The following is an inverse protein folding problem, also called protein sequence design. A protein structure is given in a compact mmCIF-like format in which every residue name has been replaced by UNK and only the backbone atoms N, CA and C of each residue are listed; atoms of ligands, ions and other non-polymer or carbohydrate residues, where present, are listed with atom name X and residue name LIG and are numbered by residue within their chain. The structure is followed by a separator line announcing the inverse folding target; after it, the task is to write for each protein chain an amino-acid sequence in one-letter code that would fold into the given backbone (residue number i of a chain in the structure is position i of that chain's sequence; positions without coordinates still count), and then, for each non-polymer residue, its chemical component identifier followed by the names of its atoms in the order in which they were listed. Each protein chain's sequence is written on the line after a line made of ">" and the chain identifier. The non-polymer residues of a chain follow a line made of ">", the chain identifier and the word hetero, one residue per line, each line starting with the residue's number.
data_IF_919964638321
#
_entry.id   IF_919964638321
#
_cell.length_a   1.000
_cell.length_b   1.000
_cell.length_c   1.000
_cell.angle_alpha   90.00
_cell.angle_beta   90.00
_cell.angle_gamma   90.00
#
_symmetry.space_group_name_H-M   'P 1'
#
loop_
_entity.id
_entity.type
_entity.pdbx_description
1 polymer ?
#
# COMPACT_ATOMS: atom_id res chain seq x y z
N UNK A 1 27.81 25.97 3.36
CA UNK A 1 25.43 25.53 2.70
C UNK A 1 25.57 24.54 2.07
N UNK A 2 25.44 23.33 2.96
CA UNK A 2 25.52 22.26 2.25
C UNK A 2 24.03 21.71 1.32
N UNK A 3 24.78 21.64 -0.25
CA UNK A 3 23.36 21.04 -1.37
C UNK A 3 22.82 20.25 -0.61
N UNK A 4 21.83 20.35 -0.35
CA UNK A 4 20.22 19.71 -0.25
C UNK A 4 20.43 18.52 -1.15
N UNK A 5 20.37 17.50 -1.33
CA UNK A 5 20.72 15.73 -1.90
C UNK A 5 19.70 15.90 -3.00
N UNK A 6 19.81 16.08 -4.08
CA UNK A 6 18.98 15.42 -5.10
C UNK A 6 18.32 14.31 -5.44
N UNK A 7 17.63 13.82 -4.23
CA UNK A 7 16.86 13.46 -4.15
C UNK A 7 16.04 12.89 -5.57
N UNK A 8 16.49 12.69 -6.78
CA UNK A 8 15.85 12.75 -7.99
C UNK A 8 14.85 11.35 -7.95
N UNK A 9 13.49 11.03 -8.03
CA UNK A 9 13.01 10.04 -8.02
C UNK A 9 13.75 9.09 -8.48
N UNK A 10 13.23 7.28 -8.73
CA UNK A 10 13.89 6.94 -9.68
C UNK A 10 13.20 6.51 -11.00
N UNK A 11 14.25 6.88 -12.21
CA UNK A 11 13.55 7.01 -13.40
C UNK A 11 13.18 5.71 -13.58
N UNK A 12 11.64 5.84 -13.86
CA UNK A 12 10.64 4.52 -13.94
C UNK A 12 9.92 5.02 -15.02
N UNK A 13 9.55 4.17 -16.08
CA UNK A 13 8.41 4.58 -16.93
C UNK A 13 6.90 4.66 -16.81
N UNK A 14 6.19 5.66 -17.30
CA UNK A 14 5.12 5.61 -17.12
C UNK A 14 4.13 4.08 -17.02
N UNK A 15 3.05 3.38 -15.95
CA UNK A 15 2.72 2.35 -15.93
C UNK A 15 1.59 2.31 -15.31
N UNK A 16 0.52 1.74 -16.79
CA UNK A 16 -0.88 1.57 -16.68
C UNK A 16 -1.48 0.24 -15.16
N UNK A 17 -1.52 1.47 -13.84
CA UNK A 17 -1.19 0.53 -12.71
C UNK A 17 -2.27 -0.39 -12.62
N UNK A 18 -3.78 -0.48 -13.36
CA UNK A 18 -4.51 -1.14 -13.36
C UNK A 18 -4.04 -2.61 -13.63
N UNK A 19 -3.46 -2.36 -14.75
CA UNK A 19 -3.19 -3.83 -15.22
C UNK A 19 -2.05 -4.84 -15.01
N UNK A 20 -1.00 -3.86 -14.36
CA UNK A 20 -0.01 -4.22 -13.47
C UNK A 20 -0.89 -4.83 -11.93
N UNK A 21 -1.82 -4.07 -11.56
CA UNK A 21 -2.25 -4.77 -10.06
C UNK A 21 -2.88 -6.18 -10.20
N UNK A 22 -3.66 -6.08 -11.46
CA UNK A 22 -4.33 -7.47 -11.82
C UNK A 22 -3.26 -8.76 -12.12
N UNK A 23 -2.18 -8.56 -13.16
CA UNK A 23 -1.22 -9.13 -13.10
C UNK A 23 -0.59 -9.76 -11.94
N UNK A 24 -0.52 -8.97 -11.12
CA UNK A 24 0.51 -9.55 -9.67
C UNK A 24 -0.84 -10.20 -8.88
N UNK A 25 -1.94 -9.60 -8.81
CA UNK A 25 -2.89 -10.79 -8.38
C UNK A 25 -3.33 -12.04 -8.74
N UNK A 26 -2.95 -11.74 -10.08
CA UNK A 26 -2.89 -13.46 -10.88
C UNK A 26 -1.41 -13.96 -10.38
N UNK A 27 -0.36 -13.37 -10.18
CA UNK A 27 0.81 -14.01 -9.51
C UNK A 27 0.59 -14.34 -8.16
N UNK A 28 0.12 -14.03 -6.85
CA UNK A 28 -0.14 -13.90 -5.78
C UNK A 28 -1.09 -15.18 -5.51
N UNK A 29 -2.20 -15.41 -6.47
CA UNK A 29 -3.37 -16.46 -6.32
C UNK A 29 -2.53 -17.69 -5.65
N UNK A 30 -1.13 -18.18 -5.68
CA UNK A 30 -0.79 -19.47 -5.75
C UNK A 30 -0.16 -19.24 -4.54
N UNK A 31 -0.23 -18.19 -3.05
CA UNK A 31 -0.05 -17.88 -2.06
C UNK A 31 -1.00 -17.74 -1.12
N UNK A 32 -2.15 -17.36 -1.87
CA UNK A 32 -3.49 -17.10 -0.74
C UNK A 32 -4.17 -18.29 -0.46
N UNK A 33 -4.43 -18.60 0.72
CA UNK A 33 -5.05 -19.88 1.17
C UNK A 33 -6.36 -19.95 0.38
N UNK A 34 -6.58 -21.40 0.11
CA UNK A 34 -8.13 -21.62 -0.44
C UNK A 34 -9.24 -20.88 0.44
N UNK A 35 -9.67 -20.48 1.47
CA UNK A 35 -10.14 -19.93 2.24
C UNK A 35 -10.42 -18.31 2.21
N UNK A 36 -9.42 -17.60 1.52
CA UNK A 36 -9.31 -16.37 1.93
C UNK A 36 -9.29 -15.84 -0.41
N UNK A 37 -10.75 -14.86 -0.45
CA UNK A 37 -10.78 -14.73 -1.55
C UNK A 37 -10.39 -12.78 -1.68
N UNK A 38 -9.58 -12.96 -2.93
CA UNK A 38 -9.27 -11.90 -3.41
C UNK A 38 -10.08 -11.29 -4.82
N UNK A 39 -10.64 -9.50 -4.58
CA UNK A 39 -11.15 -9.39 -5.11
C UNK A 39 -10.69 -8.10 -5.96
N UNK A 40 -10.59 -7.75 -7.35
CA UNK A 40 -9.71 -6.24 -7.97
C UNK A 40 -11.12 -5.49 -8.48
N UNK A 41 -10.86 -4.01 -8.11
CA UNK A 41 -11.81 -3.23 -8.48
C UNK A 41 -11.27 -1.65 -9.03
N UNK A 42 -11.60 -1.52 -9.99
CA UNK A 42 -10.60 -0.15 -11.06
C UNK A 42 -11.30 0.35 -11.14
N UNK A 43 -11.34 1.56 -11.25
CA UNK A 43 -11.40 3.54 -11.84
C UNK A 43 -11.06 3.45 -13.19
N UNK A 44 -11.86 3.78 -14.10
CA UNK A 44 -11.52 3.98 -15.59
C UNK A 44 -10.67 4.96 -15.77
N UNK A 45 -10.19 4.83 -16.68
CA UNK A 45 -9.15 6.34 -17.12
C UNK A 45 -7.97 6.94 -15.86
N UNK A 46 -7.64 5.84 -15.15
CA UNK A 46 -6.65 6.11 -14.02
C UNK A 46 -5.38 6.63 -14.98
N UNK A 47 -4.75 7.77 -14.36
CA UNK A 47 -3.38 8.42 -14.54
C UNK A 47 -2.21 7.24 -14.48
N UNK A 48 -1.54 7.07 -15.08
CA UNK A 48 -0.33 6.15 -15.53
C UNK A 48 0.46 6.96 -14.16
N UNK A 49 1.29 6.27 -13.65
CA UNK A 49 1.93 6.09 -12.77
C UNK A 49 3.68 5.80 -12.79
N UNK A 50 4.65 6.49 -12.28
CA UNK A 50 6.03 6.15 -12.52
C UNK A 50 7.02 5.11 -11.42
N UNK A 51 6.40 3.80 -11.77
CA UNK A 51 6.84 2.75 -10.53
C UNK A 51 7.48 1.78 -11.14
N UNK A 52 8.24 0.94 -10.85
CA UNK A 52 8.90 0.16 -11.59
C UNK A 52 7.61 -1.36 -11.01
N UNK A 53 7.33 -1.84 -12.02
CA UNK A 53 6.57 -3.18 -11.68
C UNK A 53 6.96 -4.03 -10.71
N UNK A 54 8.32 -4.21 -10.93
CA UNK A 54 8.57 -5.20 -9.03
C UNK A 54 8.68 -4.78 -7.80
N UNK A 55 8.46 -3.44 -7.58
CA UNK A 55 8.46 -2.39 -7.11
C UNK A 55 6.70 -2.51 -6.28
N UNK A 56 6.26 -2.30 -7.49
CA UNK A 56 4.69 -1.93 -7.17
C UNK A 56 4.49 -3.88 -6.89
N UNK A 57 5.00 -4.90 -7.24
CA UNK A 57 4.65 -6.33 -6.63
C UNK A 57 4.81 -6.47 -5.40
N UNK A 58 6.42 -6.02 -4.87
CA UNK A 58 6.63 -6.17 -3.67
C UNK A 58 5.90 -5.50 -2.76
N UNK A 59 5.41 -4.39 -2.92
CA UNK A 59 4.32 -3.62 -1.96
C UNK A 59 3.54 -4.01 -2.08
N UNK A 60 2.86 -4.83 -3.15
CA UNK A 60 1.13 -4.99 -3.35
C UNK A 60 1.49 -6.39 -2.49
N UNK A 61 2.56 -7.65 -2.47
CA UNK A 61 2.79 -8.92 -2.18
C UNK A 61 3.01 -8.57 -0.40
N UNK A 62 3.48 -7.10 -0.05
CA UNK A 62 3.59 -7.01 1.57
C UNK A 62 2.21 -6.56 2.43
N UNK A 63 1.40 -5.60 1.73
CA UNK A 63 0.30 -5.61 2.25
C UNK A 63 -0.78 -6.68 2.24
N UNK A 64 -0.91 -7.71 0.88
CA UNK A 64 -1.79 -8.77 1.19
C UNK A 64 -1.50 -9.57 1.81
N UNK A 65 0.17 -10.44 1.87
CA UNK A 65 0.32 -10.98 3.00
C UNK A 65 -0.18 -10.58 4.40
N UNK A 66 0.13 -8.91 4.65
CA UNK A 66 -0.60 -8.74 5.94
C UNK A 66 -1.74 -8.66 6.61
N UNK A 67 -2.29 -8.42 4.90
CA UNK A 67 -4.43 -8.81 5.26
C UNK A 67 -4.29 -10.48 5.42
N UNK A 68 -3.77 -11.24 4.84
CA UNK A 68 -3.35 -12.70 5.17
C UNK A 68 -3.24 -13.16 6.21
N UNK A 69 -2.63 -12.51 7.19
CA UNK A 69 -2.17 -12.77 8.32
C UNK A 69 -3.18 -12.26 9.43
N UNK A 70 -3.79 -11.38 9.09
CA UNK A 70 -4.88 -10.82 9.66
C UNK A 70 -6.16 -11.62 9.90
N UNK A 71 -6.04 -12.35 8.83
CA UNK A 71 -7.53 -13.16 8.55
C UNK A 71 -7.36 -14.31 9.52
N UNK A 72 -8.33 -14.58 10.03
CA UNK A 72 -7.91 -16.29 11.03
C UNK A 72 -8.47 -17.20 10.17
N UNK A 73 -7.47 -18.31 9.69
CA UNK A 73 -7.22 -19.34 9.24
C UNK A 73 -8.93 -20.02 9.38
N UNK A 74 -9.44 -20.30 10.61
CA UNK A 74 -10.78 -21.41 10.49
C UNK A 74 -11.46 -19.97 9.73
N UNK A 75 -11.74 -18.84 9.81
CA UNK A 75 -12.97 -18.28 9.62
C UNK A 75 -13.06 -18.05 7.80
N UNK A 76 -12.03 -18.35 7.30
CA UNK A 76 -11.88 -17.48 6.11
C UNK A 76 -12.10 -15.97 5.81
N UNK A 77 -11.96 -15.21 4.57
CA UNK A 77 -11.80 -13.89 4.34
C UNK A 77 -11.94 -13.36 2.86
N UNK A 78 -11.77 -12.15 2.92
CA UNK A 78 -11.69 -11.42 1.86
C UNK A 78 -10.46 -10.34 1.82
N UNK A 79 -9.78 -10.33 0.84
CA UNK A 79 -9.31 -9.04 0.40
C UNK A 79 -9.60 -8.28 -0.58
N UNK A 80 -9.89 -6.61 -0.71
CA UNK A 80 -10.10 -5.95 -2.07
C UNK A 80 -9.05 -5.18 -2.11
N UNK A 81 -8.43 -5.49 -3.49
CA UNK A 81 -7.99 -4.07 -4.04
C UNK A 81 -7.94 -3.69 -4.88
N UNK A 82 -8.14 -2.37 -5.02
CA UNK A 82 -8.96 -1.44 -5.50
C UNK A 82 -7.80 -0.04 -5.86
N UNK A 83 -8.01 0.08 -7.01
CA UNK A 83 -7.51 1.61 -7.80
C UNK A 83 -8.35 2.57 -7.91
N UNK A 84 -8.17 3.50 -7.92
CA UNK A 84 -8.99 5.11 -7.74
C UNK A 84 -8.09 6.35 -7.89
N UNK A 85 -8.88 7.21 -8.68
CA UNK A 85 -7.64 8.54 -8.81
C UNK A 85 -8.41 9.34 -7.87
N UNK A 86 -7.63 9.94 -6.86
CA UNK A 86 -8.30 10.73 -5.86
C UNK A 86 -8.01 12.33 -5.61
N UNK A 87 -8.66 13.20 -5.54
CA UNK A 87 -8.12 14.47 -5.08
C UNK A 87 -7.34 15.01 -3.70
N UNK A 88 -6.44 14.96 -2.68
CA UNK A 88 -5.95 15.15 -2.07
C UNK A 88 -5.68 16.34 -1.32
N UNK A 89 -6.15 16.62 0.57
CA UNK A 89 -5.86 18.34 0.67
C UNK A 89 -4.57 18.12 1.80
N UNK A 90 -3.92 19.59 2.13
CA UNK A 90 -3.07 19.32 2.87
C UNK A 90 -3.59 19.07 3.88
N UNK A 91 -4.86 19.19 4.73
CA UNK A 91 -5.10 17.63 5.74
C UNK A 91 -5.10 16.81 5.95
N UNK A 92 -5.22 15.92 4.46
CA UNK A 92 -5.09 14.78 4.33
C UNK A 92 -3.90 14.20 4.55
N UNK A 93 -2.87 14.70 4.35
CA UNK A 93 -1.27 14.89 4.34
C UNK A 93 -0.75 14.95 5.76
N UNK A 94 -1.73 15.77 6.33
CA UNK A 94 -0.94 16.55 8.07
C UNK A 94 -1.36 15.16 8.46
N UNK A 95 -2.03 14.34 8.34
CA UNK A 95 -2.83 13.08 9.05
C UNK A 95 -1.69 12.12 9.33
N UNK A 96 -0.83 12.18 8.43
CA UNK A 96 0.09 10.93 7.74
C UNK A 96 1.49 11.29 8.51
N UNK A 97 1.79 10.43 9.33
CA UNK A 97 3.67 10.78 9.55
C UNK A 97 4.96 10.93 8.46
N UNK A 98 4.61 10.18 7.34
CA UNK A 98 5.11 10.43 6.23
C UNK A 98 5.14 10.47 4.82
N UNK A 99 4.36 11.72 5.08
CA UNK A 99 3.49 12.43 3.72
C UNK A 99 4.54 13.54 3.39
N UNK A 100 5.66 13.75 3.63
CA UNK A 100 6.42 14.93 3.13
C UNK A 100 6.83 15.08 1.76
N UNK A 101 7.29 14.06 0.90
CA UNK A 101 7.84 13.97 -0.39
C UNK A 101 6.24 13.92 -1.14
N UNK A 102 4.54 13.82 -0.57
CA UNK A 102 3.73 14.02 -1.77
C UNK A 102 2.66 15.63 -1.07
N UNK A 103 2.50 16.17 -2.35
CA UNK A 103 2.20 17.35 -2.07
C UNK A 103 0.57 17.16 -2.35
N UNK A 104 -0.05 17.80 -2.32
CA UNK A 104 -1.45 18.05 -2.34
C UNK A 104 -1.96 18.07 -4.04
N UNK A 105 -3.27 17.54 -4.26
CA UNK A 105 -3.59 17.41 -5.44
C UNK A 105 -3.88 15.95 -5.81
N UNK A 106 -4.02 15.77 -6.89
CA UNK A 106 -4.22 14.48 -8.02
C UNK A 106 -3.70 13.36 -7.21
N UNK A 107 -3.93 12.12 -7.04
CA UNK A 107 -3.19 11.12 -6.89
C UNK A 107 -3.96 9.91 -7.38
N UNK A 108 -3.05 8.82 -7.54
CA UNK A 108 -3.69 7.44 -7.93
C UNK A 108 -3.46 6.86 -6.76
N UNK A 109 -4.51 5.94 -6.19
CA UNK A 109 -4.50 5.40 -4.68
C UNK A 109 -5.14 3.74 -5.07
N UNK A 110 -3.92 2.99 -4.73
CA UNK A 110 -3.82 1.91 -4.37
C UNK A 110 -4.81 1.11 -2.85
N UNK A 111 -5.78 0.46 -3.02
CA UNK A 111 -6.28 0.79 -2.07
C UNK A 111 -6.36 -1.24 -1.22
N UNK A 112 -5.95 -1.59 -0.13
CA UNK A 112 -5.44 -3.19 0.13
C UNK A 112 -6.57 -3.00 1.30
N UNK A 113 -7.96 -3.63 1.08
CA UNK A 113 -8.89 -3.79 2.39
C UNK A 113 -8.96 -5.31 2.61
N UNK A 114 -8.54 -5.79 4.33
CA UNK A 114 -8.79 -7.21 4.64
C UNK A 114 -9.79 -6.80 5.76
N UNK A 115 -10.44 -8.04 5.37
CA UNK A 115 -11.70 -8.27 6.83
C UNK A 115 -11.20 -8.97 8.33
N UNK A 116 -9.77 -9.47 8.33
CA UNK A 116 -9.29 -9.61 9.34
C UNK A 116 -9.92 -9.05 10.55
N UNK A 117 -8.54 -9.29 11.32
CA UNK A 117 -8.94 -8.63 12.85
C UNK A 117 -8.86 -7.25 13.41
N UNK A 118 -8.13 -6.38 12.44
CA UNK A 118 -7.71 -5.49 12.33
C UNK A 118 -6.83 -5.09 13.81
N UNK A 119 -6.54 -3.54 13.95
CA UNK A 119 -5.21 -3.16 14.56
C UNK A 119 -5.52 -2.46 15.94
N UNK A 120 -5.28 -2.47 16.87
CA UNK A 120 -5.33 -1.04 17.68
C UNK A 120 -4.50 0.23 17.61
N UNK A 121 -4.81 1.32 18.13
CA UNK A 121 -4.11 2.11 18.48
C UNK A 121 -2.55 2.46 18.08
N UNK A 122 -1.99 1.53 18.99
CA UNK A 122 -0.52 1.39 19.84
C UNK A 122 -0.43 0.77 18.94
N UNK A 123 -0.68 -0.35 18.36
CA UNK A 123 -0.08 -1.04 16.88
C UNK A 123 0.32 -0.18 15.73
N UNK A 124 -0.73 0.76 15.49
CA UNK A 124 -0.98 1.36 14.35
C UNK A 124 -0.05 2.48 14.47
N UNK A 125 0.19 3.07 15.55
CA UNK A 125 1.49 3.85 15.62
C UNK A 125 2.44 3.37 15.07
N UNK A 126 3.24 2.10 15.31
CA UNK A 126 4.33 2.11 15.04
C UNK A 126 4.48 0.53 13.79
N UNK A 127 3.17 0.49 13.36
CA UNK A 127 3.07 -0.69 12.24
C UNK A 127 4.79 -0.62 10.66
N UNK A 128 4.67 0.94 10.71
CA UNK A 128 5.86 1.30 9.42
C UNK A 128 7.18 0.85 10.05
N UNK A 129 7.26 0.92 11.64
CA UNK A 129 8.75 0.76 12.16
C UNK A 129 9.17 -0.09 11.81
N UNK A 130 10.20 -0.70 11.78
CA UNK A 130 12.01 -1.35 10.64
C UNK A 130 11.78 -2.52 11.99
N UNK A 131 11.15 -3.90 11.69
CA UNK A 131 12.00 -5.00 12.95
C UNK A 131 10.16 -4.99 13.85
N UNK A 132 9.13 -4.11 13.71
CA UNK A 132 8.23 -3.95 14.56
C UNK A 132 7.20 -5.32 14.16
N UNK A 133 6.88 -6.05 14.79
CA UNK A 133 5.97 -6.74 14.60
C UNK A 133 5.08 -7.40 16.14
N UNK A 134 3.77 -7.76 15.98
CA UNK A 134 3.34 -8.30 17.11
C UNK A 134 3.19 -10.18 16.75
N UNK A 135 3.87 -10.72 16.07
CA UNK A 135 3.91 -11.87 15.34
C UNK A 135 5.51 -12.20 15.73
N UNK A 136 5.25 -13.74 16.57
CA UNK A 136 6.35 -14.45 17.33
C UNK A 136 7.43 -14.70 16.17
N UNK A 137 6.81 -15.02 14.91
CA UNK A 137 7.40 -15.62 13.70
C UNK A 137 7.80 -14.60 12.38
N UNK A 138 7.33 -13.09 12.47
CA UNK A 138 7.49 -11.91 12.17
C UNK A 138 8.66 -11.24 12.37
N UNK A 139 9.13 -10.94 10.80
CA UNK A 139 10.46 -10.26 10.77
C UNK A 139 10.31 -8.83 11.00
N UNK A 140 8.58 -8.00 10.84
CA UNK A 140 8.63 -7.18 11.05
C UNK A 140 9.14 -6.10 9.69
N UNK A 141 9.35 -6.73 8.82
CA UNK A 141 9.80 -5.80 7.47
C UNK A 141 9.04 -5.65 6.50
N UNK A 142 7.66 -6.36 5.93
CA UNK A 142 6.64 -5.92 5.67
C UNK A 142 6.29 -4.47 4.96
N UNK A 143 5.62 -4.12 6.29
CA UNK A 143 5.00 -2.95 6.01
C UNK A 143 5.63 -1.66 5.54
N UNK A 144 7.29 -1.74 6.57
CA UNK A 144 8.38 -0.76 6.57
C UNK A 144 8.67 -0.79 5.07
N UNK A 145 8.58 -1.86 4.43
CA UNK A 145 9.39 -1.95 3.13
C UNK A 145 8.04 -1.59 2.09
N UNK A 146 7.36 -1.78 2.62
CA UNK A 146 6.08 -0.61 1.50
C UNK A 146 6.22 0.43 1.77
N UNK A 147 6.07 0.80 3.01
CA UNK A 147 6.09 2.64 3.06
C UNK A 147 7.56 2.76 2.14
N UNK A 148 8.12 2.36 2.63
CA UNK A 148 9.76 2.91 1.86
C UNK A 148 9.68 2.43 0.16
N UNK A 149 9.06 1.54 -0.49
CA UNK A 149 8.54 1.36 -1.68
C UNK A 149 7.78 2.98 -2.32
N UNK A 150 6.83 2.75 -1.23
CA UNK A 150 6.11 4.04 -1.59
C UNK A 150 6.54 5.19 -1.44
N UNK A 151 7.23 5.97 -0.71
CA UNK A 151 8.07 7.47 -0.17
C UNK A 151 9.66 7.33 -1.42
N UNK A 152 10.19 6.08 -1.72
CA UNK A 152 10.89 6.10 -2.59
C UNK A 152 10.36 6.35 -3.98
N UNK A 153 9.17 6.49 -4.31
CA UNK A 153 8.40 6.99 -5.43
C UNK A 153 7.57 8.09 -5.31
N UNK A 154 7.88 8.84 -4.58
CA UNK A 154 7.10 10.17 -4.06
C UNK A 154 5.98 10.35 -3.51
N UNK A 155 5.70 8.78 -3.26
CA UNK A 155 4.14 8.64 -2.84
C UNK A 155 3.89 8.29 -1.07
N UNK A 156 3.11 8.18 -0.17
CA UNK A 156 2.71 7.22 0.91
C UNK A 156 2.24 6.24 1.10
N UNK A 157 1.64 5.61 2.09
CA UNK A 157 0.92 4.90 3.06
C UNK A 157 -0.07 5.43 3.87
N UNK A 158 -1.23 5.99 3.93
CA UNK A 158 -2.26 6.18 5.21
C UNK A 158 -2.83 4.73 5.11
N UNK A 159 -2.70 4.33 6.35
CA UNK A 159 -4.12 2.87 7.23
C UNK A 159 -4.76 3.82 8.21
N UNK A 160 -5.80 2.64 8.07
CA UNK A 160 -6.89 2.88 9.21
C UNK A 160 -7.64 1.52 9.47
N UNK A 161 -8.05 0.76 10.99
CA UNK A 161 -7.95 0.22 11.32
C UNK A 161 -8.41 0.26 12.58
N UNK A 162 -9.72 -0.82 13.02
CA UNK A 162 -9.71 -1.11 14.52
C UNK A 162 -10.42 -2.49 14.68
N UNK A 163 -9.78 -2.77 16.05
CA UNK A 163 -10.16 -3.99 16.58
C UNK A 163 -11.67 -4.63 15.81
N UNK A 164 -11.65 -5.99 15.36
CA UNK A 164 -12.44 -6.65 14.76
C UNK A 164 -13.42 -6.09 13.22
N UNK A 165 -12.76 -4.73 12.92
CA UNK A 165 -13.41 -4.53 11.65
C UNK A 165 -12.16 -4.36 10.67
N UNK A 166 -11.30 -4.88 10.36
CA UNK A 166 -10.08 -5.24 9.26
C UNK A 166 -9.23 -3.94 9.44
N UNK A 167 -8.66 -3.84 8.35
CA UNK A 167 -7.27 -3.02 7.87
C UNK A 167 -7.72 -2.56 6.57
N UNK A 168 -7.79 -0.92 6.08
CA UNK A 168 -7.32 -0.21 4.83
C UNK A 168 -6.10 0.13 4.96
N UNK A 169 -5.50 -0.12 3.87
CA UNK A 169 -4.18 0.17 3.49
C UNK A 169 -4.68 1.05 2.45
N UNK A 170 -4.19 3.06 1.97
CA UNK A 170 -3.83 3.29 0.87
C UNK A 170 -2.85 3.62 0.47
N UNK A 171 -2.63 3.38 -0.50
CA UNK A 171 -1.21 3.68 -1.17
C UNK A 171 -1.38 5.11 -2.04
N UNK A 172 -0.79 5.58 -2.00
CA UNK A 172 -0.65 7.32 -2.44
C UNK A 172 0.47 7.37 -3.52
N UNK A 173 0.14 7.10 -4.62
CA UNK A 173 1.56 7.93 -5.68
C UNK A 173 0.52 8.99 -6.69
N UNK A 174 1.96 10.02 -6.94
CA UNK A 174 1.53 10.96 -7.64
C UNK A 174 1.14 10.27 -9.20
N UNK A 175 0.79 10.78 -9.98
CA UNK A 175 0.39 10.96 -11.60
C UNK A 175 1.77 10.88 -11.74
N UNK A 176 2.55 10.11 -13.26
CA UNK A 176 3.59 10.16 -14.23
C UNK A 176 3.48 11.79 -14.39
N UNK A 177 4.48 12.77 -14.56
CA UNK A 177 4.65 13.47 -15.21
C UNK A 177 4.87 13.49 -16.27
N UNK A 178 4.00 14.18 -17.60
CA UNK A 178 3.52 14.01 -19.09
C UNK A 178 5.07 14.78 -19.66
#
# INVERSE_FOLDING_TARGET
>A
LLDFADRSRPSAPPLEIANQVDSCVDMLSSQVPDNIIIRTEFEKNLPPVSILPVHLNQLLLNLVKNGIEAIPEKRGGSITISVRCREIGQRDLDSIKHSNDLAPGRVVAVDVDDDGKGMDEKILERIFDPFFSTKEAGRGLGLAGAMGIAMRYGGTIRVTSSPGAGSHFEVWLPPAEA
#
